data_IF_658483758422
#
_entry.id   IF_658483758422
#
_cell.length_a   1.000
_cell.length_b   1.000
_cell.length_c   1.000
_cell.angle_alpha   90.00
_cell.angle_beta   90.00
_cell.angle_gamma   90.00
#
_symmetry.space_group_name_H-M   'P 1'
#
loop_
_entity.id
_entity.type
_entity.pdbx_description
1 polymer ?
#
# COMPACT_ATOMS: atom_id res chain seq x y z
N UNK A 1 51.43 17.22 7.34
CA UNK A 1 50.45 18.23 6.55
C UNK A 1 49.60 16.60 6.03
N UNK A 2 49.15 15.79 6.44
CA UNK A 2 46.99 16.33 6.16
C UNK A 2 47.01 16.09 4.40
N UNK A 3 46.65 14.92 4.31
CA UNK A 3 45.57 14.19 4.58
C UNK A 3 44.78 12.74 3.52
N UNK A 4 44.48 12.12 4.28
CA UNK A 4 44.11 11.07 4.01
C UNK A 4 42.45 11.22 3.29
N UNK A 5 42.49 10.98 1.85
CA UNK A 5 41.31 10.37 0.98
C UNK A 5 40.68 9.66 0.60
N UNK A 6 39.71 9.78 2.15
CA UNK A 6 38.37 8.79 1.68
C UNK A 6 37.90 9.36 0.07
N UNK A 7 37.45 8.34 -0.64
CA UNK A 7 36.08 8.48 -1.11
C UNK A 7 35.64 6.67 -1.82
N UNK A 8 34.18 6.59 -1.03
CA UNK A 8 33.32 5.80 -1.24
C UNK A 8 32.52 5.85 -2.43
N UNK A 9 31.86 5.54 -2.98
CA UNK A 9 31.08 5.10 -4.31
C UNK A 9 31.66 4.27 -5.69
N UNK A 10 31.09 3.39 -5.87
CA UNK A 10 29.17 2.94 -5.74
C UNK A 10 29.35 1.26 -5.82
N UNK A 11 28.93 0.62 -5.01
CA UNK A 11 28.02 -0.86 -5.16
C UNK A 11 26.48 -0.36 -5.61
N UNK A 12 27.17 -0.89 -7.60
CA UNK A 12 26.27 -1.12 -8.36
C UNK A 12 25.30 -2.31 -8.31
N UNK A 13 24.77 -2.29 -7.57
CA UNK A 13 23.58 -3.06 -8.03
C UNK A 13 23.36 -3.20 -9.24
N UNK A 14 23.77 -4.26 -10.09
CA UNK A 14 23.27 -4.26 -11.68
C UNK A 14 22.04 -4.87 -11.60
N UNK A 15 21.09 -4.04 -11.73
CA UNK A 15 19.97 -4.55 -12.07
C UNK A 15 19.93 -5.57 -13.13
N UNK A 16 19.78 -6.77 -12.98
CA UNK A 16 19.90 -7.92 -14.23
C UNK A 16 18.60 -7.99 -14.30
N UNK A 17 18.05 -7.54 -16.02
CA UNK A 17 17.24 -7.49 -16.65
C UNK A 17 16.81 -8.74 -17.52
N UNK A 18 15.59 -9.98 -16.62
CA UNK A 18 15.87 -11.08 -17.02
C UNK A 18 14.39 -11.13 -17.36
N UNK A 19 14.27 -10.85 -18.44
CA UNK A 19 12.46 -10.57 -18.75
C UNK A 19 12.09 -11.88 -18.56
N UNK A 20 11.13 -12.24 -17.95
CA UNK A 20 9.86 -13.20 -17.67
C UNK A 20 9.02 -12.87 -17.20
N UNK A 21 8.39 -12.45 -18.16
CA UNK A 21 6.53 -11.55 -18.13
C UNK A 21 5.80 -13.06 -17.79
N UNK A 22 6.27 -13.65 -16.28
CA UNK A 22 5.22 -14.28 -16.12
C UNK A 22 4.99 -14.08 -14.99
N UNK A 23 3.96 -13.21 -15.20
CA UNK A 23 2.57 -13.52 -14.65
C UNK A 23 2.52 -13.97 -12.82
N UNK A 24 2.55 -13.01 -11.70
CA UNK A 24 2.19 -13.44 -10.59
C UNK A 24 0.74 -13.68 -10.72
N UNK A 25 -0.06 -14.45 -11.59
CA UNK A 25 -1.14 -14.51 -11.19
C UNK A 25 -1.12 -16.39 -10.94
N UNK A 26 -0.71 -16.30 -9.69
CA UNK A 26 -1.39 -17.76 -9.22
C UNK A 26 -2.87 -17.59 -8.68
N UNK A 27 -3.45 -18.87 -9.40
CA UNK A 27 -4.59 -19.01 -8.97
C UNK A 27 -4.89 -18.67 -7.03
N UNK A 28 -5.63 -17.97 -6.63
CA UNK A 28 -5.86 -17.36 -5.30
C UNK A 28 -6.96 -18.50 -5.32
N UNK A 29 -6.87 -19.17 -3.97
CA UNK A 29 -7.88 -19.68 -3.82
C UNK A 29 -8.67 -18.99 -3.23
N UNK A 30 -10.23 -19.84 -3.47
CA UNK A 30 -11.34 -18.85 -2.83
C UNK A 30 -11.55 -17.90 -1.20
N UNK A 31 -10.84 -18.65 -0.76
CA UNK A 31 -10.39 -18.53 1.11
C UNK A 31 -9.49 -17.71 1.39
N UNK A 32 -8.29 -17.32 0.06
CA UNK A 32 -7.30 -16.34 0.51
C UNK A 32 -7.87 -14.69 -0.02
N UNK A 33 -8.95 -15.08 -1.03
CA UNK A 33 -9.95 -13.66 -1.43
C UNK A 33 -10.72 -13.06 -0.44
N UNK A 34 -11.72 -14.25 -0.03
CA UNK A 34 -12.04 -13.88 1.27
C UNK A 34 -11.67 -13.15 2.41
N UNK A 35 -10.36 -13.37 2.64
CA UNK A 35 -9.40 -13.46 3.75
C UNK A 35 -8.48 -11.38 3.11
N UNK A 36 -8.73 -11.58 1.80
CA UNK A 36 -8.71 -10.35 1.26
C UNK A 36 -9.14 -8.90 1.26
N UNK A 37 -10.65 -9.14 1.37
CA UNK A 37 -11.71 -8.23 1.04
C UNK A 37 -12.14 -8.02 2.63
N UNK A 38 -11.75 -8.77 4.07
CA UNK A 38 -11.38 -8.18 5.24
C UNK A 38 -10.61 -7.43 5.43
N UNK A 39 -9.70 -7.87 4.78
CA UNK A 39 -8.14 -6.29 4.96
C UNK A 39 -8.95 -5.40 4.18
N UNK A 40 -9.39 -5.01 3.38
CA UNK A 40 -9.77 -3.95 2.29
C UNK A 40 -10.48 -3.20 2.98
N UNK A 41 -11.92 -3.94 3.65
CA UNK A 41 -12.81 -3.26 4.59
C UNK A 41 -11.97 -2.58 5.28
N UNK A 42 -11.63 -3.73 6.46
CA UNK A 42 -10.37 -3.28 7.55
C UNK A 42 -9.82 -1.92 7.08
N UNK A 43 -8.67 -1.72 6.39
CA UNK A 43 -8.10 -0.51 5.72
C UNK A 43 -8.97 0.62 5.68
N UNK A 44 -10.62 0.21 4.60
CA UNK A 44 -11.36 1.57 4.46
C UNK A 44 -11.63 1.71 5.91
N UNK A 45 -12.05 1.24 6.42
CA UNK A 45 -12.57 1.66 8.27
C UNK A 45 -11.41 2.63 8.61
N UNK A 46 -10.41 1.95 8.65
CA UNK A 46 -8.99 3.08 9.25
C UNK A 46 -8.90 4.40 8.73
N UNK A 47 -9.04 4.24 7.43
CA UNK A 47 -8.57 5.30 6.40
C UNK A 47 -9.79 6.04 6.66
N UNK A 48 -11.23 6.15 6.71
CA UNK A 48 -12.12 6.86 7.26
C UNK A 48 -12.60 7.46 8.52
N UNK A 49 -11.78 6.64 9.52
CA UNK A 49 -11.47 7.15 11.04
C UNK A 49 -10.66 8.10 10.94
N UNK A 50 -9.75 7.90 9.86
CA UNK A 50 -8.52 8.73 10.58
C UNK A 50 -8.95 10.51 9.68
N UNK A 51 -9.52 10.38 8.62
CA UNK A 51 -10.21 11.41 7.27
C UNK A 51 -11.31 11.92 8.39
N UNK A 52 -11.87 11.46 9.11
CA UNK A 52 -13.22 11.99 9.72
C UNK A 52 -12.70 12.62 11.42
N UNK A 53 -11.81 12.04 11.92
CA UNK A 53 -11.88 12.76 13.24
C UNK A 53 -11.39 13.97 13.30
N UNK A 54 -11.29 15.38 12.06
CA UNK A 54 -11.02 16.19 11.53
C UNK A 54 -12.05 16.84 11.57
N UNK A 55 -12.99 16.27 11.05
CA UNK A 55 -14.49 17.15 10.62
C UNK A 55 -15.30 17.70 11.04
N UNK A 56 -15.99 18.78 11.51
CA UNK A 56 -17.44 19.05 11.40
C UNK A 56 -18.49 18.74 12.08
N UNK A 57 -18.35 17.90 10.27
CA UNK A 57 -20.06 17.19 10.16
C UNK A 57 -19.52 15.76 9.50
N UNK A 58 -19.49 15.20 10.54
CA UNK A 58 -19.12 13.47 10.55
C UNK A 58 -19.62 12.65 9.38
N UNK A 59 -21.46 13.04 9.62
CA UNK A 59 -21.89 12.21 8.64
C UNK A 59 -21.77 11.84 7.27
N UNK A 60 -22.38 13.43 6.45
CA UNK A 60 -21.81 13.46 5.42
C UNK A 60 -20.61 13.19 4.72
N UNK A 61 -19.51 13.38 5.56
CA UNK A 61 -17.88 13.11 5.17
C UNK A 61 -17.61 12.04 5.13
N UNK A 62 -18.39 10.97 5.74
CA UNK A 62 -18.00 10.05 5.82
C UNK A 62 -18.41 9.06 5.37
N UNK A 63 -20.08 8.86 4.73
CA UNK A 63 -20.18 8.65 3.31
C UNK A 63 -19.41 8.99 2.34
N UNK A 64 -18.34 10.08 1.85
CA UNK A 64 -17.87 10.45 0.64
C UNK A 64 -16.88 9.66 1.04
N UNK A 65 -16.13 9.50 2.04
CA UNK A 65 -15.01 9.05 2.70
C UNK A 65 -14.96 7.26 2.59
N UNK A 66 -16.36 6.60 2.51
CA UNK A 66 -16.27 5.45 2.36
C UNK A 66 -15.70 5.05 1.25
N UNK A 67 -16.37 5.76 -0.13
CA UNK A 67 -16.39 5.08 -1.34
C UNK A 67 -14.49 5.22 -1.29
N UNK A 68 -13.91 6.42 -1.46
CA UNK A 68 -12.72 6.57 -1.66
C UNK A 68 -12.03 5.51 -0.87
N UNK A 69 -12.16 5.39 0.62
CA UNK A 69 -11.67 4.78 1.34
C UNK A 69 -11.44 3.03 0.80
N UNK A 70 -12.78 3.09 0.31
CA UNK A 70 -12.61 1.57 -0.28
C UNK A 70 -12.18 1.39 -1.64
N UNK A 71 -12.30 2.57 -2.40
CA UNK A 71 -11.55 2.36 -4.03
C UNK A 71 -10.26 1.83 -3.49
N UNK A 72 -9.63 3.23 -2.99
CA UNK A 72 -8.09 3.48 -1.95
C UNK A 72 -7.58 1.97 -1.83
N UNK A 73 -8.44 1.12 -0.91
CA UNK A 73 -7.89 -0.46 -0.29
C UNK A 73 -7.85 -1.31 -1.47
N UNK A 74 -9.26 -1.52 -2.22
CA UNK A 74 -8.94 -2.20 -3.53
C UNK A 74 -7.69 -1.83 -4.29
N UNK A 75 -7.47 -0.69 -4.38
CA UNK A 75 -6.30 -0.58 -5.39
C UNK A 75 -5.14 -0.74 -4.75
N UNK A 76 -4.63 -0.69 -3.50
CA UNK A 76 -3.88 -1.08 -2.68
C UNK A 76 -2.87 -2.28 -2.71
N UNK A 77 -4.36 -2.94 -2.49
CA UNK A 77 -4.37 -4.45 -1.94
C UNK A 77 -4.50 -5.55 -3.15
N UNK A 78 -4.62 -4.85 -4.71
CA UNK A 78 -5.05 -5.89 -5.91
C UNK A 78 -3.96 -6.44 -6.18
N UNK A 79 -2.40 -6.00 -6.03
CA UNK A 79 -1.76 -7.16 -6.44
C UNK A 79 -0.85 -7.25 -5.39
N UNK A 80 -1.48 -7.25 -3.65
CA UNK A 80 -0.82 -8.01 -2.41
C UNK A 80 -1.48 -9.19 -2.54
N UNK A 81 -0.29 -10.15 -1.62
CA UNK A 81 -0.78 -11.23 -1.75
C UNK A 81 -1.68 -11.57 -0.09
N UNK A 82 -2.19 -12.24 0.82
CA UNK A 82 -3.72 -12.04 1.64
C UNK A 82 -2.55 -11.87 2.73
N UNK A 83 -1.47 -12.53 3.36
CA UNK A 83 0.05 -12.14 4.41
C UNK A 83 0.71 -10.77 3.95
N UNK A 84 0.95 -10.66 3.08
CA UNK A 84 1.35 -8.97 2.77
C UNK A 84 0.50 -7.93 3.29
N UNK A 85 -1.11 -8.30 2.66
CA UNK A 85 -1.89 -7.43 3.27
C UNK A 85 -1.99 -7.18 4.85
N UNK A 86 -1.99 -8.53 5.27
CA UNK A 86 -1.96 -8.50 6.98
C UNK A 86 -1.10 -7.92 7.50
N UNK A 87 0.37 -8.20 7.29
CA UNK A 87 1.65 -7.17 7.42
C UNK A 87 1.31 -5.46 7.11
N UNK A 88 1.05 -5.36 6.36
CA UNK A 88 0.30 -4.19 6.25
C UNK A 88 -0.48 -3.17 7.03
N UNK A 89 -1.59 -3.82 7.35
CA UNK A 89 -2.28 -3.59 8.77
C UNK A 89 -1.70 -3.63 10.09
N UNK A 90 -1.05 -4.61 10.00
CA UNK A 90 -0.37 -4.96 11.44
C UNK A 90 1.38 -4.44 11.47
N UNK A 91 1.72 -3.72 10.36
CA UNK A 91 3.11 -2.95 11.07
C UNK A 91 3.01 -1.87 10.48
N UNK A 92 3.58 -1.07 11.76
CA UNK A 92 3.40 0.63 11.47
C UNK A 92 4.88 0.82 10.78
N UNK A 93 5.72 0.47 10.62
CA UNK A 93 6.69 1.12 9.46
C UNK A 93 6.19 0.83 8.05
N UNK A 94 5.49 2.07 7.25
CA UNK A 94 4.86 2.32 5.97
C UNK A 94 6.02 2.44 5.22
N UNK A 95 6.99 1.35 4.19
CA UNK A 95 7.63 1.41 3.48
C UNK A 95 7.79 2.40 2.87
N UNK A 96 8.76 3.12 1.70
CA UNK A 96 8.41 4.01 0.95
C UNK A 96 7.76 3.38 -0.09
N UNK A 97 7.90 2.77 -0.61
CA UNK A 97 7.26 1.62 -1.56
C UNK A 97 5.53 2.18 -0.96
N UNK A 98 5.27 1.57 -0.31
CA UNK A 98 4.19 1.54 0.28
C UNK A 98 3.41 3.08 0.10
N UNK A 99 3.89 4.19 0.46
CA UNK A 99 4.36 5.32 0.56
C UNK A 99 3.46 6.46 -1.01
N UNK A 100 4.41 5.78 -1.77
CA UNK A 100 3.86 5.91 -3.10
C UNK A 100 2.60 4.76 -3.54
N UNK A 101 2.28 4.08 -3.48
CA UNK A 101 1.25 3.23 -3.55
C UNK A 101 -0.09 3.45 -2.96
N UNK A 102 0.59 4.46 -2.12
CA UNK A 102 -1.01 4.77 -0.79
C UNK A 102 -0.99 6.42 -2.07
N UNK A 103 0.00 6.96 -2.55
CA UNK A 103 0.13 8.46 -3.20
C UNK A 103 -0.74 8.33 -4.59
N UNK A 104 -0.21 6.96 -5.54
CA UNK A 104 -1.17 7.05 -6.12
C UNK A 104 -2.53 5.63 -6.74
N UNK A 105 -2.81 5.25 -5.29
CA UNK A 105 -4.29 5.27 -4.91
C UNK A 105 -5.13 6.06 -4.89
N UNK A 106 -5.05 7.37 -3.99
CA UNK A 106 -5.10 8.76 -4.01
C UNK A 106 -5.45 9.57 -4.75
N UNK A 107 -4.27 9.29 -6.03
CA UNK A 107 -4.54 10.19 -6.87
C UNK A 107 -5.67 9.70 -7.97
N UNK A 108 -6.02 8.41 -7.58
CA UNK A 108 -7.04 7.46 -8.23
C UNK A 108 -8.71 7.62 -8.00
N UNK A 109 -8.50 7.85 -7.38
CA UNK A 109 -9.65 7.82 -6.27
C UNK A 109 -10.31 8.84 -5.47
N UNK A 110 -9.49 9.61 -5.48
CA UNK A 110 -9.62 11.23 -4.55
C UNK A 110 -9.80 12.11 -5.47
#
# INVERSE_FOLDING_TARGET
MSATLLSMLLISCSEQENTDNSRFDHPHPKTIDLKKHLFEHEFAQQCVARETIKQVNTNVVRERLAESCLCMATYLFKDLAAEESYKLLNNKKTAQSMKRKYEEAAKHCL
#
